data_IF_792587373494
#
_entry.id   IF_792587373494
#
_cell.length_a   1.000
_cell.length_b   1.000
_cell.length_c   1.000
_cell.angle_alpha   90.00
_cell.angle_beta   90.00
_cell.angle_gamma   90.00
#
_symmetry.space_group_name_H-M   'P 1'
#
loop_
_entity.id
_entity.type
_entity.pdbx_description
1 polymer ?
#
# COMPACT_ATOMS: atom_id res chain seq x y z
N UNK A 1 -26.63 -31.23 -38.31
CA UNK A 1 -24.97 -30.89 -38.46
C UNK A 1 -25.15 -29.60 -37.71
N UNK A 2 -24.50 -29.38 -36.67
CA UNK A 2 -23.46 -29.88 -35.81
C UNK A 2 -23.94 -29.52 -34.31
N UNK A 3 -24.11 -30.12 -33.14
CA UNK A 3 -24.31 -30.08 -31.98
C UNK A 3 -22.84 -29.71 -31.12
N UNK A 4 -22.08 -30.03 -31.81
CA UNK A 4 -21.00 -31.20 -30.65
C UNK A 4 -19.64 -30.39 -30.46
N UNK A 5 -19.48 -28.91 -30.52
CA UNK A 5 -18.43 -27.89 -30.39
C UNK A 5 -18.09 -27.35 -29.06
N UNK A 6 -19.84 -27.42 -28.33
CA UNK A 6 -19.78 -26.57 -27.17
C UNK A 6 -19.16 -27.47 -25.67
N UNK A 7 -19.40 -28.80 -26.04
CA UNK A 7 -18.17 -29.93 -24.75
C UNK A 7 -16.96 -30.08 -24.89
N UNK A 8 -16.21 -29.96 -26.30
CA UNK A 8 -15.11 -30.51 -25.82
C UNK A 8 -13.99 -28.95 -25.31
N UNK A 9 -14.45 -27.75 -25.26
CA UNK A 9 -13.88 -26.68 -24.56
C UNK A 9 -13.89 -26.60 -23.29
N UNK A 10 -15.06 -26.74 -23.04
CA UNK A 10 -15.41 -26.63 -21.27
C UNK A 10 -14.18 -27.90 -20.21
N UNK A 11 -13.88 -28.86 -21.01
CA UNK A 11 -13.20 -29.57 -20.13
C UNK A 11 -11.45 -29.18 -20.19
N UNK A 12 -11.08 -28.71 -21.68
CA UNK A 12 -9.44 -27.89 -21.69
C UNK A 12 -9.37 -26.95 -20.43
N UNK A 13 -10.10 -26.27 -20.00
CA UNK A 13 -10.08 -24.97 -19.11
C UNK A 13 -9.62 -25.37 -17.63
N UNK A 14 -10.29 -26.57 -17.40
CA UNK A 14 -9.97 -27.07 -16.16
C UNK A 14 -8.65 -27.61 -15.52
N UNK A 15 -8.17 -28.04 -16.63
CA UNK A 15 -6.89 -28.64 -16.16
C UNK A 15 -5.48 -27.19 -16.11
N UNK A 16 -5.87 -26.21 -16.32
CA UNK A 16 -4.87 -25.06 -16.33
C UNK A 16 -4.59 -24.40 -14.98
N UNK A 17 -5.72 -24.83 -14.08
CA UNK A 17 -6.06 -24.13 -12.71
C UNK A 17 -4.76 -25.04 -11.58
N UNK A 18 -4.30 -26.55 -12.04
CA UNK A 18 -3.79 -27.38 -11.32
C UNK A 18 -2.19 -26.95 -10.96
N UNK A 19 -2.10 -25.87 -11.34
CA UNK A 19 -0.78 -24.86 -11.08
C UNK A 19 -0.44 -23.70 -9.58
N UNK A 20 -1.63 -23.88 -9.11
CA UNK A 20 -1.60 -23.13 -7.44
C UNK A 20 -1.00 -23.77 -6.87
N UNK A 21 0.62 -23.43 -7.09
CA UNK A 21 2.02 -23.34 -6.37
C UNK A 21 1.22 -22.64 -4.72
N UNK A 22 2.02 -23.75 -3.68
CA UNK A 22 1.37 -23.23 -2.41
C UNK A 22 1.24 -22.09 -2.20
N UNK A 23 -0.23 -21.39 -2.32
CA UNK A 23 -0.55 -19.84 -2.96
C UNK A 23 -0.56 -19.31 -1.56
N UNK A 24 0.68 -18.46 -0.72
CA UNK A 24 0.58 -17.94 0.44
C UNK A 24 -0.48 -16.51 -0.21
N UNK A 25 -1.39 -16.44 0.72
CA UNK A 25 -2.51 -15.36 0.04
C UNK A 25 -1.54 -13.88 -0.27
N UNK A 26 -2.18 -13.54 -1.16
CA UNK A 26 -1.31 -11.97 -1.76
C UNK A 26 -1.78 -11.26 -0.73
N UNK A 27 -0.39 -10.09 -0.99
CA UNK A 27 -0.29 -9.60 0.18
C UNK A 27 -1.18 -8.25 -0.17
N UNK A 28 -2.02 -7.70 1.20
CA UNK A 28 -3.03 -6.38 1.37
C UNK A 28 -2.35 -5.67 0.28
N UNK A 29 -2.93 -4.69 -0.71
CA UNK A 29 -3.00 -3.93 -1.72
C UNK A 29 -2.73 -2.45 -1.25
N UNK A 30 -3.52 -2.08 -0.57
CA UNK A 30 -3.41 -0.80 0.97
C UNK A 30 -1.85 -0.85 1.47
N UNK A 31 -1.29 -2.29 1.87
CA UNK A 31 -0.41 -2.19 3.08
C UNK A 31 0.99 -2.00 1.99
N UNK A 32 0.87 -2.70 0.50
CA UNK A 32 1.63 -2.17 -0.23
C UNK A 32 2.05 -0.95 -0.58
N UNK A 33 0.96 0.05 -0.90
CA UNK A 33 1.03 1.58 -1.55
C UNK A 33 1.28 2.11 -0.05
N UNK A 34 0.82 1.88 0.55
CA UNK A 34 1.31 2.38 2.17
C UNK A 34 2.75 2.51 2.41
N UNK A 35 3.05 1.13 1.97
CA UNK A 35 4.60 1.26 2.61
C UNK A 35 5.97 2.01 1.42
N UNK A 36 4.54 2.22 0.41
CA UNK A 36 5.20 2.89 -0.92
C UNK A 36 5.69 4.60 -0.69
N UNK A 37 4.18 5.12 -0.26
CA UNK A 37 4.08 6.37 0.41
C UNK A 37 4.99 6.96 1.31
N UNK A 38 5.40 5.82 2.33
CA UNK A 38 6.24 6.02 2.94
C UNK A 38 7.47 6.49 3.15
N UNK A 39 8.13 5.88 2.62
CA UNK A 39 9.58 5.12 1.47
C UNK A 39 9.29 6.24 0.65
N UNK A 40 8.60 7.12 -0.01
CA UNK A 40 8.47 8.39 -0.77
C UNK A 40 8.59 9.46 0.37
N UNK A 41 7.94 9.36 1.32
CA UNK A 41 8.09 10.47 2.28
C UNK A 41 9.49 10.43 3.15
N UNK A 42 10.10 9.70 3.45
CA UNK A 42 11.16 9.27 3.66
C UNK A 42 12.67 9.76 2.64
N UNK A 43 12.42 9.96 1.82
CA UNK A 43 13.48 10.40 0.52
C UNK A 43 13.31 11.94 0.57
N UNK A 44 12.48 12.19 1.29
CA UNK A 44 12.39 14.01 1.18
C UNK A 44 13.04 14.38 2.79
N UNK A 45 14.28 15.26 3.05
CA UNK A 45 14.92 15.37 3.99
C UNK A 45 14.22 16.45 4.78
N UNK A 46 12.93 17.12 4.69
CA UNK A 46 12.30 17.87 5.53
C UNK A 46 11.15 16.32 6.23
N UNK A 47 11.10 15.38 6.40
CA UNK A 47 10.38 14.33 6.58
C UNK A 47 10.78 14.22 7.72
N UNK A 48 12.27 14.41 8.20
CA UNK A 48 12.88 14.28 9.50
C UNK A 48 13.22 15.95 10.13
N UNK A 49 13.16 16.82 9.56
CA UNK A 49 13.61 18.21 9.98
C UNK A 49 12.42 18.56 10.45
N UNK A 50 11.02 19.01 9.63
CA UNK A 50 10.19 19.72 9.39
C UNK A 50 9.14 18.83 10.14
N UNK A 51 9.15 17.95 9.56
CA UNK A 51 7.82 17.11 10.06
C UNK A 51 8.13 15.58 10.68
N UNK A 52 8.87 15.42 11.67
CA UNK A 52 9.51 14.33 12.44
C UNK A 52 8.54 13.69 13.24
N UNK A 53 7.21 14.57 13.91
CA UNK A 53 6.33 14.07 14.32
C UNK A 53 4.98 13.58 13.67
N UNK A 54 4.94 13.92 12.82
CA UNK A 54 3.64 13.48 11.40
C UNK A 54 4.37 12.15 10.75
N UNK A 55 5.62 12.14 10.34
CA UNK A 55 6.30 11.12 10.04
C UNK A 55 6.29 9.98 10.97
N UNK A 56 6.63 10.34 12.04
CA UNK A 56 6.52 8.77 13.63
C UNK A 56 4.78 8.90 13.19
N UNK A 57 3.98 9.38 13.59
CA UNK A 57 2.61 9.11 13.53
C UNK A 57 1.86 8.46 12.32
N UNK A 58 2.56 8.28 11.00
CA UNK A 58 2.48 7.71 10.13
C UNK A 58 2.71 6.28 9.59
N UNK A 59 4.47 6.15 10.68
CA UNK A 59 4.86 5.10 10.85
C UNK A 59 4.33 4.11 11.96
N UNK A 60 3.65 4.68 12.81
CA UNK A 60 3.05 3.96 13.83
C UNK A 60 2.10 2.92 13.32
N UNK A 61 0.89 3.71 12.58
CA UNK A 61 -0.10 2.28 12.22
C UNK A 61 0.72 1.51 10.55
N UNK A 62 1.61 1.70 10.25
CA UNK A 62 2.41 1.45 9.14
C UNK A 62 2.50 -0.10 9.59
N UNK A 63 3.44 0.18 10.81
CA UNK A 63 4.34 -0.97 11.87
C UNK A 63 3.61 -2.25 12.54
N UNK A 64 2.75 -1.65 12.92
CA UNK A 64 1.21 -2.47 13.20
C UNK A 64 0.93 -3.06 11.92
N UNK A 65 0.47 -2.94 11.20
CA UNK A 65 0.10 -3.48 9.68
C UNK A 65 0.93 -4.20 9.65
N UNK A 66 2.24 -3.91 8.73
CA UNK A 66 3.67 -4.49 8.47
C UNK A 66 3.58 -5.99 9.78
N UNK A 67 3.27 -5.73 11.03
CA UNK A 67 3.50 -6.75 11.98
C UNK A 67 2.21 -7.65 12.06
N UNK A 68 1.52 -7.16 11.74
CA UNK A 68 -0.02 -8.19 11.71
C UNK A 68 -0.10 -8.82 9.89
N UNK A 69 0.37 -8.36 9.27
CA UNK A 69 0.38 -9.44 7.82
C UNK A 69 1.83 -10.02 7.83
N UNK A 70 2.91 -10.26 8.77
CA UNK A 70 4.01 -10.98 8.66
C UNK A 70 3.04 -12.20 9.44
N UNK A 71 2.20 -12.23 10.41
CA UNK A 71 1.49 -12.76 11.17
C UNK A 71 -0.10 -13.83 10.58
N UNK A 72 -0.79 -12.86 9.82
CA UNK A 72 -1.75 -13.33 9.35
C UNK A 72 -2.37 -12.20 8.14
N UNK A 73 -2.03 -12.55 6.94
CA UNK A 73 -2.44 -11.62 5.55
C UNK A 73 -3.59 -11.14 5.44
N UNK A 74 -4.17 -11.85 6.09
CA UNK A 74 -5.99 -11.82 6.05
C UNK A 74 -6.86 -11.20 7.24
N UNK A 75 -5.75 -10.41 8.14
CA UNK A 75 -6.16 -10.16 9.11
C UNK A 75 -7.13 -8.66 8.74
N UNK A 76 -8.08 -8.28 9.11
CA UNK A 76 -9.17 -7.32 8.09
C UNK A 76 -8.57 -5.73 9.04
N UNK A 77 -7.71 -6.02 10.01
CA UNK A 77 -7.13 -4.64 10.56
C UNK A 77 -6.00 -4.18 9.95
N UNK A 78 -5.27 -5.09 8.71
CA UNK A 78 -4.42 -4.33 8.07
C UNK A 78 -4.89 -3.76 6.97
N UNK A 79 -6.38 -3.46 6.26
CA UNK A 79 -6.16 -2.24 5.46
C UNK A 79 -6.65 -1.18 6.15
N UNK A 80 -7.43 -1.35 7.51
CA UNK A 80 -7.56 0.10 8.14
C UNK A 80 -6.42 0.55 8.45
N UNK A 81 -5.50 0.19 9.30
CA UNK A 81 -4.00 0.67 10.05
C UNK A 81 -3.16 1.43 8.26
N UNK A 82 -3.83 0.44 7.11
CA UNK A 82 -2.52 1.12 6.46
C UNK A 82 -3.46 1.96 5.56
N UNK A 83 -4.60 2.33 5.52
CA UNK A 83 -5.06 3.43 5.23
C UNK A 83 -4.72 4.47 6.23
N UNK A 84 -4.89 4.06 7.35
CA UNK A 84 -4.64 5.40 8.04
C UNK A 84 -3.28 5.54 8.33
N UNK A 85 -2.24 4.98 7.96
CA UNK A 85 -0.70 5.11 7.33
C UNK A 85 -0.46 5.97 5.87
N UNK A 86 -1.66 6.17 5.36
CA UNK A 86 -1.43 6.31 3.97
C UNK A 86 -1.82 8.09 4.40
N UNK A 87 -3.40 8.02 5.18
CA UNK A 87 -3.63 9.92 5.46
C UNK A 87 -2.59 10.24 6.17
N UNK A 88 -2.08 9.77 6.98
CA UNK A 88 -1.31 10.28 8.16
C UNK A 88 0.42 10.82 6.98
N UNK A 89 0.60 9.91 6.09
CA UNK A 89 1.75 10.50 4.93
C UNK A 89 1.28 11.72 4.12
N UNK A 90 -0.22 11.67 3.86
CA UNK A 90 -0.17 12.60 3.02
C UNK A 90 -0.45 14.26 4.00
N UNK A 91 -0.89 13.76 5.26
CA UNK A 91 -0.64 14.92 6.12
C UNK A 91 0.42 15.64 6.22
N UNK A 92 1.63 14.85 6.42
CA UNK A 92 3.01 14.87 6.14
C UNK A 92 3.43 15.67 4.89
N UNK A 93 3.01 15.27 4.08
CA UNK A 93 3.39 15.35 2.45
C UNK A 93 2.75 16.99 2.32
N UNK A 94 1.72 17.44 2.54
CA UNK A 94 0.99 18.37 2.69
C UNK A 94 1.72 20.12 3.12
N UNK A 95 2.26 19.35 4.90
CA UNK A 95 2.99 20.00 5.89
C UNK A 95 4.76 20.87 4.82
N UNK A 96 5.14 19.72 4.30
CA UNK A 96 6.24 20.43 3.64
C UNK A 96 6.23 20.89 2.11
N UNK A 97 5.16 20.36 1.80
CA UNK A 97 4.98 21.41 0.11
C UNK A 97 4.30 23.06 0.94
N UNK A 98 3.34 22.43 1.87
CA UNK A 98 3.07 24.30 2.29
C UNK A 98 4.22 25.04 2.76
N UNK A 99 5.25 24.17 3.06
CA UNK A 99 6.53 25.02 3.81
C UNK A 99 7.49 26.00 2.26
N UNK A 100 7.29 24.65 1.35
CA UNK A 100 8.13 25.42 0.34
C UNK A 100 7.11 26.08 -0.19
N UNK A 101 6.17 26.30 -0.48
CA UNK A 101 5.49 27.86 -1.16
C UNK A 101 5.50 28.72 -0.44
N UNK A 102 5.56 29.13 0.80
CA UNK A 102 5.72 29.86 1.67
C UNK A 102 7.43 30.29 1.65
N UNK A 103 8.18 29.90 1.02
CA UNK A 103 9.28 29.84 0.93
C UNK A 103 9.81 30.75 -0.32
N UNK A 104 9.03 30.09 -1.32
CA UNK A 104 9.28 30.72 -2.96
C UNK A 104 8.65 31.84 -2.79
N UNK A 105 7.35 32.19 -2.04
CA UNK A 105 6.92 33.66 -1.73
C UNK A 105 7.52 34.74 -1.18
N UNK A 106 8.74 34.59 -0.55
CA UNK A 106 9.85 35.58 0.07
C UNK A 106 10.52 35.72 -1.06
N UNK A 107 10.88 35.58 -1.86
CA UNK A 107 12.27 35.95 -2.63
C UNK A 107 11.73 37.45 -3.49
N UNK A 108 13.01 38.28 -2.87
CA UNK A 108 12.50 40.04 -3.65
C UNK A 108 12.84 39.97 -5.19
#
# INVERSE_FOLDING_TARGET
MNGRFGLRLVGLLFFAAALAGCATPPENPALVEARLLFAALLSQPQSVTLTATQTHAAFEPLAQADLLSNKDRCDPRIEALSTLARQRVAVAQLIIAESESAAASMQP
#
